data_IF_018485415941
#
_entry.id   IF_018485415941
#
_cell.length_a   1.000
_cell.length_b   1.000
_cell.length_c   1.000
_cell.angle_alpha   90.00
_cell.angle_beta   90.00
_cell.angle_gamma   90.00
#
_symmetry.space_group_name_H-M   'P 1'
#
loop_
_entity.id
_entity.type
_entity.pdbx_description
1 polymer ?
#
# COMPACT_ATOMS: atom_id res chain seq x y z
N UNK A 1 -9.57 23.56 21.38
CA UNK A 1 -8.54 23.08 21.06
C UNK A 1 -8.58 21.61 20.57
N UNK A 2 -8.04 21.13 19.75
CA UNK A 2 -7.63 19.39 19.55
C UNK A 2 -6.89 19.30 20.72
N UNK A 3 -6.70 17.37 21.37
CA UNK A 3 -6.46 17.15 22.48
C UNK A 3 -4.70 16.72 21.64
N UNK A 4 -4.32 16.96 21.76
CA UNK A 4 -2.77 15.98 21.48
C UNK A 4 -2.58 14.80 21.56
N UNK A 5 -3.20 14.16 22.78
CA UNK A 5 -3.10 12.57 22.92
C UNK A 5 -3.88 12.04 21.89
N UNK A 6 -4.92 12.89 21.52
CA UNK A 6 -5.61 11.92 20.65
C UNK A 6 -5.74 12.17 19.40
N UNK A 7 -4.95 13.12 18.88
CA UNK A 7 -4.29 13.11 17.93
C UNK A 7 -3.02 12.19 17.31
N UNK A 8 -2.19 12.19 18.55
CA UNK A 8 -1.18 10.79 18.58
C UNK A 8 -1.81 9.53 18.31
N UNK A 9 -3.12 9.54 19.13
CA UNK A 9 -3.68 8.07 19.23
C UNK A 9 -4.34 7.77 18.17
N UNK A 10 -4.85 9.01 16.92
CA UNK A 10 -5.24 8.32 15.82
C UNK A 10 -4.18 8.30 15.11
N UNK A 11 -2.72 9.23 15.03
CA UNK A 11 -1.64 8.86 14.02
C UNK A 11 -1.65 7.31 14.25
N UNK A 12 -0.91 7.08 15.72
CA UNK A 12 -0.97 5.21 15.39
C UNK A 12 -1.77 4.58 15.37
N UNK A 13 -3.07 4.58 15.90
CA UNK A 13 -3.97 3.69 14.89
C UNK A 13 -3.99 3.40 13.30
N UNK A 14 -3.92 5.26 12.43
CA UNK A 14 -4.17 5.39 11.29
C UNK A 14 -2.57 4.72 10.63
N UNK A 15 -1.28 3.95 11.98
CA UNK A 15 -0.51 3.85 11.14
C UNK A 15 -0.27 2.47 11.22
N UNK A 16 -0.64 1.50 12.29
CA UNK A 16 -0.92 0.22 12.32
C UNK A 16 -1.94 -0.41 11.17
N UNK A 17 -2.91 0.62 11.47
CA UNK A 17 -4.09 0.13 10.10
C UNK A 17 -3.69 -0.08 8.77
N UNK A 18 -2.63 1.18 8.25
CA UNK A 18 -1.87 1.04 6.95
C UNK A 18 -1.00 -0.32 6.97
N UNK A 19 -0.13 -0.01 8.00
CA UNK A 19 0.56 -1.53 8.20
C UNK A 19 -0.06 -2.32 7.84
N UNK A 20 -1.11 -2.97 8.85
CA UNK A 20 -1.96 -4.21 8.75
C UNK A 20 -2.22 -4.47 7.28
N UNK A 21 -3.05 -3.52 6.54
CA UNK A 21 -3.68 -3.88 5.42
C UNK A 21 -2.46 -3.61 4.26
N UNK A 22 -1.49 -3.22 4.24
CA UNK A 22 0.04 -3.22 3.54
C UNK A 22 0.27 -4.65 3.36
N UNK A 23 0.65 -4.94 4.92
CA UNK A 23 0.94 -6.33 5.17
C UNK A 23 0.62 -7.28 4.20
N UNK A 24 -1.38 -7.01 4.52
CA UNK A 24 -2.08 -8.40 3.83
C UNK A 24 -1.92 -8.26 2.19
N UNK A 25 -2.18 -7.20 2.04
CA UNK A 25 -1.54 -7.15 -0.07
C UNK A 25 -0.02 -7.32 -0.08
N UNK A 26 0.87 -7.50 0.45
CA UNK A 26 2.00 -7.82 -0.01
C UNK A 26 1.72 -9.30 0.54
N UNK A 27 1.41 -10.14 1.38
CA UNK A 27 0.67 -11.38 1.56
C UNK A 27 0.22 -12.51 0.50
N UNK A 28 -0.67 -11.31 -0.28
CA UNK A 28 -1.75 -11.87 -0.91
C UNK A 28 -0.80 -11.69 -2.63
N UNK A 29 -0.10 -10.96 -3.22
CA UNK A 29 1.13 -10.85 -3.67
C UNK A 29 1.97 -11.55 -3.96
N UNK A 30 2.71 -12.08 -2.90
CA UNK A 30 3.68 -13.22 -2.08
C UNK A 30 3.10 -14.34 -2.90
N UNK A 31 2.09 -14.84 -2.56
CA UNK A 31 1.34 -15.86 -2.52
C UNK A 31 0.45 -15.92 -4.05
N UNK A 32 -0.06 -15.43 -4.52
CA UNK A 32 -0.41 -15.25 -6.26
C UNK A 32 0.87 -15.34 -6.83
N UNK A 33 1.59 -14.48 -6.62
CA UNK A 33 3.43 -14.91 -7.20
C UNK A 33 3.98 -16.37 -7.25
N UNK A 34 4.05 -16.81 -6.32
CA UNK A 34 4.41 -18.17 -5.47
C UNK A 34 3.66 -19.48 -6.50
N UNK A 35 1.96 -19.20 -6.15
CA UNK A 35 1.30 -20.16 -7.28
C UNK A 35 1.84 -19.98 -9.12
N UNK A 36 1.72 -18.40 -9.53
CA UNK A 36 1.88 -18.70 -10.65
C UNK A 36 3.73 -18.73 -10.80
N UNK A 37 4.67 -18.94 -10.37
CA UNK A 37 5.79 -19.52 -10.67
C UNK A 37 6.04 -20.34 -10.47
N UNK A 38 5.71 -21.29 -9.71
CA UNK A 38 5.29 -22.82 -9.27
C UNK A 38 4.88 -23.37 -10.20
N UNK A 39 3.92 -22.79 -11.01
CA UNK A 39 2.86 -23.50 -11.98
C UNK A 39 3.60 -24.63 -12.73
N UNK A 40 4.22 -24.35 -13.44
CA UNK A 40 4.81 -25.68 -14.64
C UNK A 40 5.73 -26.54 -13.54
N UNK A 41 6.34 -26.51 -12.51
CA UNK A 41 6.71 -27.35 -12.14
C UNK A 41 6.13 -28.40 -10.83
N UNK A 42 4.88 -28.07 -10.48
CA UNK A 42 4.25 -28.15 -10.05
C UNK A 42 2.76 -28.97 -10.58
N UNK A 43 2.88 -28.89 -11.45
CA UNK A 43 1.46 -29.09 -12.93
C UNK A 43 0.96 -30.21 -12.49
N UNK A 44 1.54 -31.44 -12.36
CA UNK A 44 0.67 -32.47 -11.71
C UNK A 44 0.01 -32.45 -10.70
N UNK A 45 0.92 -32.19 -9.60
CA UNK A 45 -0.05 -31.91 -8.08
C UNK A 45 -0.91 -30.46 -8.14
N UNK A 46 -0.95 -29.64 -8.60
CA UNK A 46 -1.93 -28.97 -8.80
C UNK A 46 -3.05 -29.50 -10.08
N UNK A 47 -3.15 -30.27 -11.08
CA UNK A 47 -4.21 -31.24 -11.18
C UNK A 47 -4.89 -32.37 -11.09
N UNK A 48 -4.49 -32.47 -9.69
CA UNK A 48 -5.19 -32.95 -8.41
C UNK A 48 -6.63 -32.06 -8.33
N UNK A 49 -6.41 -30.69 -8.14
CA UNK A 49 -7.39 -30.13 -7.87
C UNK A 49 -7.70 -29.02 -8.74
N UNK A 50 -7.87 -28.62 -9.86
CA UNK A 50 -7.41 -27.60 -10.73
C UNK A 50 -8.18 -26.75 -10.50
N UNK A 51 -10.33 -26.72 -9.75
CA UNK A 51 -10.94 -26.14 -9.76
C UNK A 51 -10.81 -25.32 -8.32
N UNK A 52 -9.69 -25.55 -7.45
CA UNK A 52 -9.38 -25.23 -6.55
C UNK A 52 -7.84 -23.98 -6.59
N UNK A 53 -7.28 -24.51 -7.52
CA UNK A 53 -6.50 -24.00 -7.80
C UNK A 53 -5.80 -22.84 -8.82
N UNK A 54 -7.26 -22.81 -9.66
CA UNK A 54 -8.18 -21.57 -10.51
C UNK A 54 -8.88 -20.93 -9.73
N UNK A 55 -9.77 -21.11 -8.76
CA UNK A 55 -10.79 -20.38 -8.06
C UNK A 55 -9.42 -19.61 -7.38
N UNK A 56 -8.72 -20.57 -6.67
CA UNK A 56 -7.77 -19.75 -5.45
C UNK A 56 -7.32 -18.39 -6.11
N UNK A 57 -6.67 -18.70 -7.39
CA UNK A 57 -5.66 -17.60 -8.25
C UNK A 57 -6.60 -16.52 -8.32
N UNK A 58 -7.67 -16.73 -9.03
CA UNK A 58 -8.32 -15.86 -9.70
C UNK A 58 -9.32 -14.80 -8.05
N UNK A 59 -9.44 -15.27 -7.18
CA UNK A 59 -9.96 -14.68 -5.98
C UNK A 59 -8.90 -14.10 -5.17
N UNK A 60 -7.49 -14.53 -5.56
CA UNK A 60 -6.04 -13.89 -5.14
C UNK A 60 -5.98 -12.16 -5.92
N UNK A 61 -6.09 -13.09 -7.41
CA UNK A 61 -5.82 -11.64 -8.31
C UNK A 61 -6.42 -10.55 -8.26
N UNK A 62 -8.03 -10.83 -7.98
CA UNK A 62 -9.24 -10.19 -7.31
C UNK A 62 -9.22 -9.31 -6.01
N UNK A 63 -8.15 -9.74 -5.16
CA UNK A 63 -8.35 -9.27 -4.05
C UNK A 63 -7.35 -8.27 -4.19
N UNK A 64 -5.95 -8.61 -4.61
CA UNK A 64 -4.82 -7.82 -5.08
C UNK A 64 -5.28 -6.28 -5.85
N UNK A 65 -6.44 -6.34 -6.83
CA UNK A 65 -7.31 -5.31 -7.79
C UNK A 65 -7.52 -4.16 -6.60
N UNK A 66 -8.63 -5.13 -6.07
CA UNK A 66 -9.48 -4.19 -4.65
C UNK A 66 -8.69 -3.68 -3.79
N UNK A 67 -7.67 -4.62 -3.06
CA UNK A 67 -6.54 -4.18 -1.89
C UNK A 67 -5.38 -2.62 -2.55
N UNK A 68 -4.72 -2.84 -4.08
CA UNK A 68 -4.10 -2.24 -4.35
C UNK A 68 -4.93 -0.54 -4.45
N UNK A 69 -6.52 -0.93 -4.90
CA UNK A 69 -6.90 0.64 -4.99
C UNK A 69 -7.66 1.14 -4.00
N UNK A 70 -7.91 0.46 -2.95
CA UNK A 70 -8.59 0.73 -1.57
C UNK A 70 -7.18 1.44 -0.67
N UNK A 71 -5.69 0.82 -0.89
CA UNK A 71 -4.72 1.58 -0.38
C UNK A 71 -4.09 3.30 -0.83
N UNK A 72 -4.10 3.40 -2.41
CA UNK A 72 -3.83 4.15 -3.55
C UNK A 72 -4.78 5.12 -3.93
N UNK A 73 -6.39 4.82 -3.69
CA UNK A 73 -7.29 6.05 -4.37
C UNK A 73 -7.05 7.19 -3.56
N UNK A 74 -7.07 8.11 -4.21
CA UNK A 74 -6.85 9.66 -3.45
C UNK A 74 -8.26 10.61 -2.86
N UNK A 75 -9.36 9.54 -3.42
CA UNK A 75 -10.35 9.70 -2.80
C UNK A 75 -10.81 8.95 -1.35
N UNK A 76 -9.66 7.89 -1.06
CA UNK A 76 -10.11 6.71 -0.12
C UNK A 76 -10.26 7.58 1.35
N UNK A 77 -11.13 6.80 1.41
CA UNK A 77 -11.41 7.32 3.36
C UNK A 77 -9.97 6.57 4.44
N UNK A 78 -9.51 5.85 4.10
CA UNK A 78 -9.05 5.00 4.55
C UNK A 78 -7.27 4.74 3.97
N UNK A 79 -7.17 5.47 3.04
CA UNK A 79 -5.27 4.91 2.19
C UNK A 79 -4.42 6.02 2.29
N UNK A 80 -3.40 5.83 1.95
CA UNK A 80 -2.13 6.45 1.74
C UNK A 80 -2.57 7.74 1.83
N UNK A 81 -2.99 7.95 0.94
CA UNK A 81 -3.44 9.48 0.33
C UNK A 81 -4.18 10.43 1.74
N UNK A 82 -5.06 9.45 2.51
CA UNK A 82 -6.06 9.95 3.42
C UNK A 82 -4.93 10.88 4.88
N UNK A 83 -4.44 9.38 4.70
CA UNK A 83 -2.89 9.45 5.88
C UNK A 83 -2.10 10.68 5.84
N UNK A 84 -1.68 10.84 4.71
CA UNK A 84 -0.75 12.49 4.19
C UNK A 84 -1.49 13.63 4.51
N UNK A 85 -2.82 13.34 3.78
CA UNK A 85 -3.51 14.85 4.13
C UNK A 85 -3.65 15.10 5.49
N UNK A 86 -3.85 13.62 6.83
CA UNK A 86 -3.85 13.48 8.30
C UNK A 86 -2.57 14.13 8.62
N UNK A 87 -1.05 13.60 8.37
CA UNK A 87 0.25 14.44 8.89
C UNK A 87 0.15 16.05 8.03
N UNK A 88 -0.11 15.96 7.05
CA UNK A 88 -0.15 17.42 6.42
C UNK A 88 -0.97 18.23 7.69
N UNK A 89 -2.15 18.34 8.16
CA UNK A 89 -2.69 18.79 9.05
C UNK A 89 -2.19 19.25 10.54
N UNK A 90 -1.26 18.19 10.54
CA UNK A 90 -0.65 17.86 11.95
C UNK A 90 0.81 18.30 11.81
N UNK A 91 0.90 18.72 10.79
CA UNK A 91 3.07 18.94 10.70
C UNK A 91 3.64 19.47 12.09
N UNK A 92 2.73 20.92 12.48
CA UNK A 92 3.30 21.32 13.76
C UNK A 92 3.72 20.35 14.84
N UNK A 93 2.24 19.42 15.15
CA UNK A 93 2.32 18.61 16.27
C UNK A 93 3.12 17.28 16.25
N UNK A 94 3.11 16.94 14.87
CA UNK A 94 4.59 16.06 14.06
C UNK A 94 6.17 16.69 14.25
N UNK A 95 6.27 18.00 14.60
CA UNK A 95 7.29 18.54 14.93
C UNK A 95 8.32 18.15 15.61
N UNK A 96 9.76 18.05 15.91
CA UNK A 96 10.71 17.24 16.33
C UNK A 96 10.80 17.67 17.54
N UNK A 97 10.70 18.78 18.20
CA UNK A 97 10.55 19.75 19.08
C UNK A 97 9.44 19.18 19.84
N UNK A 98 8.05 18.99 19.61
CA UNK A 98 7.07 18.71 20.09
C UNK A 98 7.29 17.22 20.36
N UNK A 99 8.09 16.58 19.81
CA UNK A 99 7.71 15.02 20.29
C UNK A 99 9.33 15.26 21.46
N UNK A 100 10.29 15.68 21.23
CA UNK A 100 11.23 16.23 22.32
C UNK A 100 10.64 16.54 23.34
N UNK A 101 9.28 17.42 23.78
CA UNK A 101 8.73 17.78 24.60
C UNK A 101 7.72 16.84 25.82
N UNK A 102 7.41 16.18 24.31
CA UNK A 102 5.91 15.32 24.94
C UNK A 102 6.74 13.97 25.62
N UNK A 103 7.84 13.67 25.13
CA UNK A 103 8.69 12.33 25.81
C UNK A 103 9.56 12.78 26.29
N UNK A 104 10.23 14.05 27.09
CA UNK A 104 11.41 14.66 28.02
C UNK A 104 12.58 13.95 27.35
N UNK A 105 12.80 13.77 26.13
CA UNK A 105 13.91 13.39 25.68
C UNK A 105 15.12 13.82 25.69
N UNK A 106 16.54 13.56 26.19
CA UNK A 106 17.38 14.71 26.96
C UNK A 106 18.02 14.96 24.90
N UNK A 107 18.58 16.05 24.97
CA UNK A 107 19.52 16.60 23.95
C UNK A 107 20.24 15.80 23.33
N UNK A 108 20.54 15.58 22.32
CA UNK A 108 21.14 14.43 21.18
C UNK A 108 20.86 13.03 21.43
N UNK A 109 19.42 12.75 22.10
CA UNK A 109 18.69 11.29 21.97
C UNK A 109 18.25 10.85 20.58
N UNK A 110 18.95 9.82 19.93
CA UNK A 110 18.78 8.67 19.10
C UNK A 110 17.63 9.16 18.04
N UNK A 111 16.61 9.30 19.05
CA UNK A 111 15.06 9.15 18.32
C UNK A 111 14.84 10.99 18.11
N UNK A 112 15.88 11.57 18.20
CA UNK A 112 15.41 13.04 17.85
C UNK A 112 16.59 13.27 16.26
N UNK A 113 17.55 12.69 16.24
CA UNK A 113 18.14 12.56 14.97
C UNK A 113 17.29 11.81 13.60
N UNK A 114 16.02 12.64 13.40
CA UNK A 114 15.72 12.08 12.76
C UNK A 114 15.24 12.88 11.18
N UNK A 115 14.91 12.91 9.94
CA UNK A 115 14.78 14.49 9.12
C UNK A 115 13.12 14.48 9.68
N UNK A 116 13.00 16.26 9.80
CA UNK A 116 11.98 16.61 9.73
C UNK A 116 10.65 16.12 9.02
N UNK A 117 9.76 15.94 8.95
CA UNK A 117 8.59 15.74 8.45
C UNK A 117 8.34 17.39 7.83
N UNK A 118 8.51 17.30 6.52
CA UNK A 118 8.00 18.85 6.00
C UNK A 118 6.69 18.57 4.82
N UNK A 119 6.03 19.86 4.57
CA UNK A 119 5.05 19.65 3.71
C UNK A 119 5.72 19.66 2.39
N UNK A 120 6.80 19.30 2.07
CA UNK A 120 7.80 19.12 0.85
C UNK A 120 7.49 17.42 0.80
N UNK A 121 8.04 16.95 1.66
CA UNK A 121 7.96 15.62 1.79
C UNK A 121 6.91 14.91 1.76
N UNK A 122 5.65 15.66 2.63
CA UNK A 122 4.20 15.10 2.10
C UNK A 122 3.71 15.21 0.59
N UNK A 123 4.13 16.27 0.08
CA UNK A 123 4.15 16.28 -1.46
C UNK A 123 4.86 15.66 -2.04
N UNK A 124 6.07 15.44 -2.04
CA UNK A 124 7.04 14.39 -2.65
C UNK A 124 6.54 12.89 -2.97
N UNK A 125 5.89 12.67 -0.91
CA UNK A 125 5.38 11.23 -1.57
C UNK A 125 3.93 11.40 -2.39
N UNK A 126 3.49 11.69 -2.22
CA UNK A 126 2.27 12.20 -2.99
C UNK A 126 2.26 12.17 -4.59
N UNK A 127 3.32 13.12 -4.90
CA UNK A 127 3.72 12.89 -6.35
C UNK A 127 4.49 11.34 -6.51
N UNK A 128 5.32 10.84 -5.67
CA UNK A 128 6.25 9.52 -5.91
C UNK A 128 4.95 8.21 -6.31
N UNK A 129 3.60 8.39 -5.64
CA UNK A 129 2.90 7.89 -5.49
C UNK A 129 1.63 7.65 -6.73
N UNK A 130 1.88 8.90 -7.10
CA UNK A 130 0.87 9.10 -8.26
C UNK A 130 1.85 9.33 -9.72
N UNK A 131 3.10 8.96 -9.56
CA UNK A 131 3.95 8.18 -10.92
C UNK A 131 3.75 6.91 -10.71
N UNK A 132 3.79 5.97 -10.17
CA UNK A 132 3.39 4.54 -9.79
C UNK A 132 1.89 4.38 -11.17
N UNK A 133 3.19 4.17 -12.52
CA UNK A 133 2.19 3.61 -13.65
C UNK A 133 1.33 2.54 -13.58
N UNK A 134 1.33 1.54 -12.63
CA UNK A 134 0.93 0.28 -12.25
C UNK A 134 -0.64 0.93 -11.85
N UNK A 135 -0.93 2.00 -11.46
CA UNK A 135 -2.16 2.35 -10.84
C UNK A 135 -2.75 2.61 -11.21
N UNK A 136 -2.92 3.08 -12.62
CA UNK A 136 -3.48 3.31 -13.54
C UNK A 136 -3.76 1.80 -14.26
N UNK A 137 -3.55 1.11 -14.49
CA UNK A 137 -3.90 -0.46 -14.83
C UNK A 137 -5.02 -1.11 -14.01
N UNK A 138 -4.39 -0.96 -12.38
CA UNK A 138 -5.08 -1.30 -11.47
C UNK A 138 -6.90 -0.86 -11.04
N UNK A 139 -6.91 0.91 -11.59
CA UNK A 139 -7.72 1.52 -11.57
C UNK A 139 -8.53 0.95 -12.74
N UNK A 140 -8.18 0.84 -13.77
CA UNK A 140 -8.95 0.31 -15.11
C UNK A 140 -9.76 -0.93 -14.83
N UNK A 141 -8.45 -2.07 -14.60
CA UNK A 141 -9.48 -3.36 -13.87
C UNK A 141 -10.52 -3.39 -13.06
N UNK A 142 -10.22 -2.55 -11.77
CA UNK A 142 -11.24 -2.74 -11.22
C UNK A 142 -12.24 -1.60 -11.69
N UNK A 143 -12.50 -0.92 -12.75
CA UNK A 143 -13.84 -0.30 -12.90
C UNK A 143 -14.72 -1.19 -13.88
N UNK A 144 -13.42 -1.67 -15.14
CA UNK A 144 -14.03 -2.40 -16.29
C UNK A 144 -14.51 -3.75 -16.04
N UNK A 145 -13.83 -4.59 -14.32
CA UNK A 145 -14.20 -5.82 -14.64
C UNK A 145 -14.86 -5.93 -12.92
N UNK A 146 -14.79 -5.57 -11.72
CA UNK A 146 -14.66 -5.91 -10.89
C UNK A 146 -15.85 -4.77 -10.30
N UNK A 147 -16.05 -3.63 -10.52
CA UNK A 147 -17.04 -2.50 -10.15
C UNK A 147 -18.37 -2.57 -11.15
N UNK A 148 -18.28 -2.40 -12.41
CA UNK A 148 -19.29 -2.29 -13.69
C UNK A 148 -18.58 -3.69 -14.38
N UNK A 149 -19.62 -4.99 -14.03
CA UNK A 149 -19.79 -5.99 -15.45
C UNK A 149 -19.48 -5.38 -17.04
N UNK A 150 -18.73 -4.39 -17.25
CA UNK A 150 -18.56 -3.77 -18.32
C UNK A 150 -18.70 -5.05 -19.75
N UNK A 151 -19.90 -4.82 -20.56
CA UNK A 151 -20.29 -5.80 -21.29
C UNK A 151 -19.29 -5.69 -22.38
N UNK A 152 -18.35 -4.70 -22.86
CA UNK A 152 -17.76 -5.25 -23.90
C UNK A 152 -15.99 -5.92 -23.16
N UNK A 153 -15.96 -5.59 -22.19
CA UNK A 153 -14.56 -6.61 -21.27
C UNK A 153 -15.09 -7.91 -21.04
N UNK A 154 -16.08 -7.75 -20.97
CA UNK A 154 -17.05 -9.40 -20.08
C UNK A 154 -16.44 -10.80 -21.51
N UNK A 155 -16.71 -10.12 -22.87
CA UNK A 155 -16.66 -10.94 -24.05
C UNK A 155 -15.32 -10.63 -24.55
N UNK A 156 -14.25 -10.19 -24.24
CA UNK A 156 -13.24 -9.80 -24.80
C UNK A 156 -12.18 -9.77 -23.88
N UNK A 157 -11.60 -10.24 -22.79
CA UNK A 157 -10.65 -10.39 -21.94
C UNK A 157 -9.32 -9.97 -22.53
N UNK A 158 -9.39 -10.31 -23.83
CA UNK A 158 -7.67 -9.74 -24.30
C UNK A 158 -7.51 -8.59 -24.34
N UNK A 159 -8.65 -7.99 -24.95
CA UNK A 159 -8.83 -6.24 -24.71
C UNK A 159 -8.22 -5.53 -23.16
N UNK A 160 -9.04 -6.23 -22.11
CA UNK A 160 -8.14 -5.48 -20.77
C UNK A 160 -7.10 -5.92 -20.43
N UNK A 161 -6.25 -6.92 -21.40
CA UNK A 161 -4.94 -7.14 -20.70
C UNK A 161 -4.13 -5.92 -21.48
N UNK A 162 -4.48 -5.86 -22.78
CA UNK A 162 -4.09 -4.43 -23.62
C UNK A 162 -4.05 -3.38 -23.12
N UNK A 163 -5.38 -2.90 -22.98
CA UNK A 163 -5.83 -2.17 -22.01
C UNK A 163 -4.97 -1.90 -21.03
N UNK A 164 -5.26 -2.61 -19.99
CA UNK A 164 -4.67 -2.28 -18.41
C UNK A 164 -3.60 -3.44 -18.53
N UNK A 165 -1.98 -3.29 -18.80
CA UNK A 165 -1.73 -4.85 -18.89
C UNK A 165 -0.74 -4.88 -17.48
N UNK A 166 -1.26 -5.63 -16.66
CA UNK A 166 -0.42 -6.10 -15.37
C UNK A 166 0.85 -6.90 -15.71
N UNK A 167 1.90 -6.48 -16.12
CA UNK A 167 3.14 -7.54 -16.08
C UNK A 167 3.43 -7.77 -14.69
N UNK A 168 4.15 -8.87 -14.53
CA UNK A 168 4.24 -9.23 -12.97
C UNK A 168 5.65 -8.32 -12.53
N UNK A 169 6.43 -7.59 -13.86
CA UNK A 169 7.88 -6.99 -13.27
C UNK A 169 6.90 -5.23 -12.75
N UNK A 170 5.88 -5.51 -13.23
CA UNK A 170 4.93 -4.23 -12.81
C UNK A 170 4.95 -3.89 -11.40
N UNK A 171 3.95 -5.30 -10.62
CA UNK A 171 3.74 -5.79 -9.55
C UNK A 171 4.54 -5.58 -8.40
N UNK A 172 6.07 -6.22 -9.12
CA UNK A 172 7.11 -6.00 -8.30
C UNK A 172 7.92 -4.87 -8.02
N UNK A 173 7.51 -3.72 -8.36
CA UNK A 173 7.63 -1.97 -8.59
C UNK A 173 6.92 -1.97 -7.69
N UNK A 174 5.29 -1.81 -7.85
CA UNK A 174 4.28 -1.61 -6.28
C UNK A 174 4.87 -2.27 -5.34
N UNK A 175 5.24 -3.54 -5.21
CA UNK A 175 5.38 -4.02 -3.78
C UNK A 175 6.74 -3.88 -3.45
N UNK A 176 7.93 -2.96 -4.28
CA UNK A 176 9.30 -2.67 -3.40
C UNK A 176 9.38 -1.29 -3.76
N UNK A 177 9.11 -0.64 -4.22
CA UNK A 177 8.80 1.16 -4.62
C UNK A 177 7.74 1.56 -3.09
N UNK A 178 6.66 1.00 -2.70
CA UNK A 178 6.09 1.41 -1.81
C UNK A 178 6.20 0.47 -0.15
N UNK A 179 6.17 -0.68 -0.15
CA UNK A 179 6.07 -1.19 0.86
C UNK A 179 7.41 -2.10 1.33
N UNK A 180 8.33 -2.07 1.17
CA UNK A 180 9.90 -2.10 1.53
C UNK A 180 9.32 -1.19 2.89
N UNK A 181 9.86 -1.23 4.32
CA UNK A 181 9.73 -0.48 5.20
C UNK A 181 11.00 0.40 4.82
N UNK A 182 11.62 0.85 4.25
CA UNK A 182 12.57 1.61 4.12
C UNK A 182 12.36 2.55 3.28
N UNK A 183 11.25 2.63 2.33
CA UNK A 183 10.82 3.71 1.28
C UNK A 183 10.28 4.44 0.93
N UNK A 184 8.27 4.19 1.56
CA UNK A 184 7.71 5.28 1.61
C UNK A 184 7.86 6.10 2.73
N UNK A 185 8.88 6.05 3.80
CA UNK A 185 8.89 6.56 4.79
C UNK A 185 10.57 6.03 5.43
N UNK A 186 11.26 6.72 4.80
CA UNK A 186 12.32 7.33 5.47
C UNK A 186 12.21 7.93 6.96
N UNK A 187 11.00 7.88 7.71
CA UNK A 187 10.57 7.49 8.97
C UNK A 187 11.18 5.94 9.70
N UNK A 188 11.84 5.92 10.17
CA UNK A 188 12.49 4.52 10.74
C UNK A 188 11.66 3.34 10.74
N UNK A 189 10.94 2.56 9.94
CA UNK A 189 9.90 1.88 10.62
C UNK A 189 10.61 0.48 10.83
N UNK A 190 12.07 0.53 10.78
CA UNK A 190 13.03 -1.08 11.28
C UNK A 190 13.29 -0.07 13.28
N UNK A 191 13.18 0.49 13.08
CA UNK A 191 13.62 0.97 14.82
C UNK A 191 12.52 1.85 15.47
N UNK A 192 11.06 1.49 15.47
CA UNK A 192 10.34 1.35 16.27
C UNK A 192 9.72 0.24 16.62
N UNK A 193 10.14 -0.73 16.59
CA UNK A 193 10.16 -1.79 17.51
C UNK A 193 10.85 -2.16 19.01
N UNK A 194 11.03 -0.52 19.57
CA UNK A 194 11.33 -0.25 21.26
C UNK A 194 10.37 0.69 21.07
N UNK A 195 9.20 0.64 21.43
CA UNK A 195 8.06 1.44 21.89
C UNK A 195 7.28 0.23 23.19
#
# INVERSE_FOLDING_TARGET
MTNIREIEKQFETYRANLNSEATRLACYVALYKRLYERRNDRLREMNLAPAFFLTATDALFSAIILWVDKLFVEKGQRGIFNFLAFVESNLSMLAIEQLKRRKNYPDGHWMLARDAITLQTVNANRERIRNLDCLKSFAIRRDKFHAHFDKEYFFDRHRLEDDAPLVWVTLRKSSRSSLTSSTIIQLPMTEMCLC
#
